data_IF_772060981285
#
_entry.id   IF_772060981285
#
_cell.length_a   1.000
_cell.length_b   1.000
_cell.length_c   1.000
_cell.angle_alpha   90.00
_cell.angle_beta   90.00
_cell.angle_gamma   90.00
#
_symmetry.space_group_name_H-M   'P 1'
#
loop_
_entity.id
_entity.type
_entity.pdbx_description
1 polymer ?
#
# COMPACT_ATOMS: atom_id res chain seq x y z
N UNK A 1 5.38 10.35 7.05
CA UNK A 1 5.90 9.17 7.80
C UNK A 1 5.96 8.12 8.93
N UNK A 2 5.39 9.07 10.13
CA UNK A 2 5.08 8.00 11.27
C UNK A 2 3.70 7.71 11.07
N UNK A 3 2.97 8.87 10.81
CA UNK A 3 1.37 8.45 10.68
C UNK A 3 0.69 7.62 10.03
N UNK A 4 1.44 7.70 8.72
CA UNK A 4 1.34 6.56 7.36
C UNK A 4 1.06 5.13 8.37
N UNK A 5 2.74 4.74 9.06
CA UNK A 5 3.11 3.46 9.10
C UNK A 5 1.82 3.54 10.54
N UNK A 6 1.88 4.24 11.15
CA UNK A 6 0.78 3.90 12.74
C UNK A 6 -1.19 3.68 12.16
N UNK A 7 -1.33 4.34 11.12
CA UNK A 7 -2.36 4.02 10.36
C UNK A 7 -2.24 2.76 9.28
N UNK A 8 -1.55 1.75 8.94
CA UNK A 8 -0.95 0.88 8.30
C UNK A 8 -0.88 -0.20 9.75
N UNK A 9 -0.61 -0.17 10.72
CA UNK A 9 -0.79 -0.89 11.71
C UNK A 9 -2.11 -1.21 12.21
N UNK A 10 -3.04 -0.62 11.80
CA UNK A 10 -4.56 -0.56 11.72
C UNK A 10 -5.12 -1.38 10.98
N UNK A 11 -4.48 -1.37 9.50
CA UNK A 11 -5.24 -2.24 8.43
C UNK A 11 -5.44 -4.13 9.12
N UNK A 12 -6.74 -4.33 8.02
CA UNK A 12 -6.81 -6.07 8.60
C UNK A 12 -5.77 -6.78 7.84
N UNK A 13 -5.47 -7.68 9.04
CA UNK A 13 -4.79 -9.20 8.48
C UNK A 13 -5.61 -9.83 6.97
N UNK A 14 -6.21 -9.37 6.13
CA UNK A 14 -7.04 -9.92 5.45
C UNK A 14 -6.56 -9.71 3.80
N UNK A 15 -6.66 -10.45 2.75
CA UNK A 15 -7.11 -10.16 1.11
C UNK A 15 -7.66 -9.10 1.05
N UNK A 16 -6.92 -8.21 0.30
CA UNK A 16 -7.61 -7.17 -0.24
C UNK A 16 -6.77 -6.20 -1.46
N UNK A 17 -7.05 -5.09 -1.56
CA UNK A 17 -6.62 -3.92 -2.82
C UNK A 17 -5.99 -3.02 -1.54
N UNK A 18 -4.89 -1.94 -1.90
CA UNK A 18 -4.65 -0.97 -0.94
C UNK A 18 -4.30 -0.01 -2.18
N UNK A 19 -4.68 0.91 -2.14
CA UNK A 19 -4.65 2.20 -2.63
C UNK A 19 -3.48 3.40 -2.18
N UNK A 20 -2.52 3.59 -2.72
CA UNK A 20 -1.91 5.00 -2.21
C UNK A 20 -1.98 6.08 -2.90
N UNK A 21 -2.53 7.12 -2.17
CA UNK A 21 -2.98 8.57 -3.32
C UNK A 21 -1.81 9.81 -2.74
N UNK A 22 -0.95 10.87 -3.45
CA UNK A 22 -0.60 11.89 -3.39
C UNK A 22 -1.58 12.77 -2.66
N UNK A 23 -0.71 13.94 -2.30
CA UNK A 23 -1.28 15.36 -1.49
C UNK A 23 -2.44 15.53 -2.41
N UNK A 24 -2.82 15.56 -3.76
CA UNK A 24 -3.89 15.83 -4.19
C UNK A 24 -5.19 14.72 -4.39
N UNK A 25 -5.20 13.59 -3.86
CA UNK A 25 -5.68 12.83 -3.10
C UNK A 25 -5.83 11.94 -4.62
N UNK A 26 -5.00 12.12 -5.77
CA UNK A 26 -4.59 11.00 -6.52
C UNK A 26 -4.80 9.99 -6.34
N UNK A 27 -5.05 8.75 -6.89
CA UNK A 27 -4.30 7.60 -6.83
C UNK A 27 -3.12 7.34 -7.39
N UNK A 28 -2.01 7.19 -6.98
CA UNK A 28 -0.90 7.24 -7.40
C UNK A 28 -0.04 5.47 -7.49
N UNK A 29 -0.69 4.74 -6.83
CA UNK A 29 -0.11 3.07 -6.97
C UNK A 29 -1.24 2.46 -6.35
N UNK A 30 -1.68 1.25 -6.78
CA UNK A 30 -2.57 -0.14 -6.40
C UNK A 30 -1.71 -0.98 -6.49
N UNK A 31 -2.19 -1.78 -5.29
CA UNK A 31 -1.31 -3.32 -5.11
C UNK A 31 -2.42 -4.04 -4.23
N UNK A 32 -2.56 -5.44 -4.88
CA UNK A 32 -3.30 -6.88 -4.10
C UNK A 32 -2.52 -7.19 -2.84
N UNK A 33 -3.02 -7.38 -1.64
CA UNK A 33 -1.97 -8.54 -1.35
C UNK A 33 -2.91 -9.21 -0.14
N UNK A 34 -2.14 -10.88 -0.75
CA UNK A 34 -3.15 -11.60 1.27
C UNK A 34 -3.32 -11.21 1.91
N UNK A 35 -2.45 -9.98 2.49
CA UNK A 35 -2.78 -9.74 3.97
C UNK A 35 -2.02 -8.20 4.25
N UNK A 36 -3.00 -7.22 3.77
CA UNK A 36 -3.05 -5.97 3.80
C UNK A 36 -2.04 -5.41 4.82
N UNK A 37 -2.09 -5.76 5.79
CA UNK A 37 -1.11 -4.92 6.97
C UNK A 37 -0.06 -5.16 6.69
N UNK A 38 0.40 -6.36 6.34
CA UNK A 38 1.80 -7.06 5.86
C UNK A 38 2.48 -6.33 4.95
N UNK A 39 1.40 -6.58 3.76
CA UNK A 39 2.13 -6.30 2.57
C UNK A 39 2.88 -4.42 2.61
N UNK A 40 1.72 -3.53 2.75
CA UNK A 40 1.53 -2.38 2.96
C UNK A 40 3.24 -2.20 4.04
N UNK A 41 2.94 -2.55 5.46
CA UNK A 41 4.23 -1.99 5.92
C UNK A 41 5.46 -2.63 5.80
N UNK A 42 5.46 -3.28 4.71
CA UNK A 42 6.69 -3.91 3.67
C UNK A 42 7.40 -2.83 3.33
N UNK A 43 6.64 -2.08 2.84
CA UNK A 43 7.45 -0.69 1.87
C UNK A 43 7.83 0.39 2.98
N UNK A 44 7.38 -0.26 4.33
CA UNK A 44 8.42 1.17 5.28
C UNK A 44 9.57 0.39 5.90
N UNK A 45 10.06 -0.69 4.98
CA UNK A 45 11.06 -1.55 5.79
C UNK A 45 12.79 -0.95 4.86
N UNK A 46 13.57 -1.01 5.13
CA UNK A 46 15.24 -0.26 5.22
C UNK A 46 15.54 -1.23 3.83
N UNK A 47 15.09 -2.03 2.94
CA UNK A 47 15.72 -2.80 1.87
C UNK A 47 14.79 -2.54 0.96
N UNK A 48 14.47 -1.32 0.15
CA UNK A 48 13.99 -1.51 -1.11
C UNK A 48 14.51 -0.64 -1.86
N UNK A 49 13.93 -1.26 -3.12
CA UNK A 49 14.73 -0.28 -4.43
C UNK A 49 14.30 1.07 -4.58
N UNK A 50 15.45 1.70 -5.35
CA UNK A 50 15.03 3.39 -5.34
C UNK A 50 13.86 4.09 -6.08
N UNK A 51 13.03 2.72 -6.55
CA UNK A 51 11.74 2.94 -7.18
C UNK A 51 10.50 3.04 -5.94
N UNK A 52 10.75 2.41 -4.99
CA UNK A 52 10.18 2.56 -4.00
C UNK A 52 10.06 3.53 -3.39
N UNK A 53 11.36 3.78 -2.95
CA UNK A 53 11.88 5.17 -1.81
C UNK A 53 11.25 6.18 -2.94
N UNK A 54 11.12 6.11 -3.84
CA UNK A 54 10.72 7.55 -4.55
C UNK A 54 9.26 7.98 -4.46
N UNK A 55 8.00 6.71 -4.98
CA UNK A 55 6.71 6.36 -4.74
C UNK A 55 6.67 7.00 -3.12
N UNK A 56 7.24 6.29 -2.23
CA UNK A 56 7.12 6.75 -1.04
C UNK A 56 7.08 8.33 -0.34
N UNK A 57 8.09 8.95 -0.88
CA UNK A 57 8.07 10.11 -1.16
C UNK A 57 6.62 11.30 -1.69
N UNK A 58 5.71 10.31 -2.64
CA UNK A 58 5.16 11.50 -2.88
C UNK A 58 3.50 10.81 -2.19
N UNK A 59 3.52 9.48 -1.83
CA UNK A 59 2.73 9.24 -0.48
C UNK A 59 2.17 9.84 0.43
N UNK A 60 1.01 10.82 0.26
CA UNK A 60 0.09 11.50 1.41
C UNK A 60 -0.53 11.03 2.34
N UNK A 61 -1.38 9.83 1.80
CA UNK A 61 -1.99 8.66 2.21
C UNK A 61 -2.22 7.58 1.65
N UNK A 62 -2.94 6.39 2.72
CA UNK A 62 -2.97 4.75 2.09
C UNK A 62 -4.39 4.88 2.70
N UNK A 63 -5.17 3.99 1.70
CA UNK A 63 -6.50 3.30 1.77
C UNK A 63 -6.44 1.65 1.49
N UNK A 64 -7.61 0.81 1.79
CA UNK A 64 -7.80 -0.91 1.32
C UNK A 64 -8.90 -0.27 1.36
N UNK A 65 -9.71 -1.97 0.30
CA UNK A 65 -10.72 -2.43 0.75
C UNK A 65 -10.46 -3.68 0.63
N UNK A 66 -11.51 -4.77 1.57
CA UNK A 66 -11.18 -6.07 1.64
C UNK A 66 -11.94 -6.64 0.97
N UNK A 67 -10.91 -7.81 -0.08
CA UNK A 67 -11.90 -8.69 -0.86
C UNK A 67 -11.82 -10.13 -0.43
N UNK A 68 -13.03 -10.87 -0.66
CA UNK A 68 -13.07 -12.47 -0.02
C UNK A 68 -12.15 -13.36 -0.50
N UNK A 69 -11.48 -12.79 -1.79
CA UNK A 69 -10.83 -13.89 -2.56
C UNK A 69 -9.45 -12.99 -3.34
N UNK A 70 -8.56 -13.90 -3.72
CA UNK A 70 -7.69 -13.16 -4.09
C UNK A 70 -7.77 -13.33 -5.12
N UNK A 71 -8.54 -12.84 -6.36
CA UNK A 71 -8.81 -13.35 -8.02
C UNK A 71 -8.10 -11.91 -8.25
N UNK A 72 -7.22 -12.59 -9.41
CA UNK A 72 -6.55 -11.49 -10.27
C UNK A 72 -6.36 -10.02 -10.71
N UNK A 73 -5.46 -9.84 -10.44
CA UNK A 73 -5.08 -8.43 -11.39
C UNK A 73 -3.63 -8.68 -11.73
N UNK A 74 -3.35 -9.29 -12.49
CA UNK A 74 -1.91 -8.79 -13.05
C UNK A 74 -2.15 -7.47 -13.60
N UNK A 75 -1.29 -6.61 -14.01
CA UNK A 75 -0.78 -4.87 -14.59
C UNK A 75 -0.46 -4.35 -13.13
N UNK A 76 0.49 -3.26 -13.21
CA UNK A 76 1.51 -2.90 -14.16
C UNK A 76 2.94 -3.82 -13.86
N UNK A 77 4.02 -3.55 -14.70
CA UNK A 77 5.01 -3.80 -14.79
C UNK A 77 5.44 -2.07 -14.17
#
# INVERSE_FOLDING_TARGET
MKDLVSKVKNFPQKPGVYLMKNKKGEIIYIGKASNLQKRVLSYFQKAHDQRIEKLLQEVDDIAYQIQDTTIEALILE
#
